data_IF_251667560720
#
_entry.id   IF_251667560720
#
_cell.length_a   1.000
_cell.length_b   1.000
_cell.length_c   1.000
_cell.angle_alpha   90.00
_cell.angle_beta   90.00
_cell.angle_gamma   90.00
#
_symmetry.space_group_name_H-M   'P 1'
#
loop_
_entity.id
_entity.type
_entity.pdbx_description
1 polymer ?
#
# COMPACT_ATOMS: atom_id res chain seq x y z
N UNK A 1 -37.78 -12.43 -1.92
CA UNK A 1 -36.67 -11.94 -2.09
C UNK A 1 -35.85 -11.64 -1.20
N UNK A 2 -34.71 -12.17 -1.21
CA UNK A 2 -34.24 -12.03 0.27
C UNK A 2 -32.93 -10.43 0.40
N UNK A 3 -33.46 -9.29 0.63
CA UNK A 3 -32.66 -8.33 0.32
C UNK A 3 -31.48 -8.92 0.45
N UNK A 4 -30.27 -8.94 -0.53
CA UNK A 4 -28.87 -8.58 -0.21
C UNK A 4 -28.25 -7.67 1.04
N UNK A 5 -27.67 -8.46 1.75
CA UNK A 5 -27.31 -7.93 3.02
C UNK A 5 -25.72 -7.51 2.44
N UNK A 6 -26.18 -6.26 2.06
CA UNK A 6 -24.88 -5.10 2.04
C UNK A 6 -23.43 -5.60 2.70
N UNK A 7 -22.66 -6.85 1.82
CA UNK A 7 -21.04 -6.95 2.44
C UNK A 7 -20.63 -5.34 2.85
N UNK A 8 -20.33 -5.92 4.13
CA UNK A 8 -19.51 -4.71 4.58
C UNK A 8 -18.33 -4.79 4.44
N UNK A 9 -17.46 -3.72 3.55
CA UNK A 9 -16.24 -3.33 2.58
C UNK A 9 -15.11 -4.47 3.84
N UNK A 10 -13.95 -5.56 3.47
CA UNK A 10 -13.06 -5.46 4.14
C UNK A 10 -12.23 -4.08 4.85
N UNK A 11 -11.28 -4.21 5.75
CA UNK A 11 -10.78 -2.66 6.34
C UNK A 11 -9.99 -2.65 4.98
N UNK A 12 -9.58 -1.23 4.33
CA UNK A 12 -8.54 -0.40 3.56
C UNK A 12 -7.25 -0.14 4.35
N UNK A 13 -7.72 0.39 5.57
CA UNK A 13 -6.44 1.30 6.49
C UNK A 13 -5.15 0.19 6.53
N UNK A 14 -3.94 1.03 6.77
CA UNK A 14 -2.88 0.51 7.53
C UNK A 14 -2.90 -0.15 8.38
N UNK A 15 -2.30 -1.32 8.62
CA UNK A 15 -2.14 -2.46 10.02
C UNK A 15 -1.50 -1.36 11.13
N UNK A 16 -0.87 -0.52 10.75
CA UNK A 16 0.11 0.87 12.11
C UNK A 16 -1.14 2.07 12.39
N UNK A 17 -1.90 2.12 11.69
CA UNK A 17 -3.62 2.66 12.23
C UNK A 17 -4.48 1.85 12.90
N UNK A 18 -4.50 1.14 13.23
CA UNK A 18 -5.28 -0.25 13.73
C UNK A 18 -4.50 -0.40 14.97
N UNK A 19 -3.43 -0.69 14.98
CA UNK A 19 -2.15 -0.77 16.14
C UNK A 19 -2.11 0.49 17.35
N UNK A 20 -1.83 1.69 16.39
CA UNK A 20 -1.56 2.93 17.30
C UNK A 20 -3.05 2.93 17.70
N UNK A 21 -4.38 2.78 17.04
CA UNK A 21 -5.67 3.00 17.96
C UNK A 21 -5.73 2.26 18.93
N UNK A 22 -5.41 1.01 19.20
CA UNK A 22 -5.21 0.02 20.13
C UNK A 22 -4.16 0.40 21.17
N UNK A 23 -3.28 0.99 21.02
CA UNK A 23 -2.10 1.73 21.68
C UNK A 23 -2.71 3.06 22.57
N UNK A 24 -3.16 3.50 22.00
CA UNK A 24 -4.12 4.92 22.72
C UNK A 24 -5.11 4.66 23.08
N UNK A 25 -6.18 3.58 23.18
CA UNK A 25 -7.21 3.10 23.37
C UNK A 25 -6.36 2.53 24.79
N UNK A 26 -5.30 1.52 24.53
CA UNK A 26 -4.83 0.63 26.16
C UNK A 26 -4.35 2.02 26.93
N UNK A 27 -4.48 3.08 26.79
CA UNK A 27 -3.27 4.03 27.68
C UNK A 27 -4.45 4.77 28.31
N UNK A 28 -5.24 5.03 27.85
CA UNK A 28 -6.76 5.13 28.63
C UNK A 28 -7.69 3.96 29.16
N UNK A 29 -8.74 4.41 30.06
CA UNK A 29 -9.97 3.88 29.80
C UNK A 29 -11.01 3.65 28.77
N UNK A 30 -11.60 2.79 28.38
CA UNK A 30 -11.92 3.02 26.99
C UNK A 30 -13.20 3.52 27.20
N UNK A 31 -13.63 4.51 26.12
CA UNK A 31 -14.76 5.18 26.69
C UNK A 31 -15.93 4.39 26.96
N UNK A 32 -16.96 4.35 27.53
CA UNK A 32 -18.21 3.90 26.88
C UNK A 32 -19.30 4.49 25.93
N UNK A 33 -18.82 5.67 25.59
CA UNK A 33 -19.34 6.37 24.28
C UNK A 33 -18.60 6.15 23.00
N UNK A 34 -19.46 7.00 21.59
CA UNK A 34 -18.47 6.69 20.41
C UNK A 34 -16.66 6.85 20.90
N UNK A 35 -15.97 6.03 19.98
CA UNK A 35 -14.96 6.32 19.54
C UNK A 35 -15.15 7.42 18.44
N UNK A 36 -14.65 8.69 18.76
CA UNK A 36 -14.89 9.63 18.01
C UNK A 36 -12.72 10.29 18.31
N UNK A 37 -13.16 11.46 17.62
CA UNK A 37 -11.67 12.33 16.99
C UNK A 37 -11.08 12.18 18.19
N UNK A 38 -12.11 12.83 19.31
CA UNK A 38 -11.28 13.45 20.45
C UNK A 38 -10.38 12.55 21.13
N UNK A 39 -11.27 11.14 21.23
CA UNK A 39 -10.82 9.60 21.92
C UNK A 39 -9.03 9.59 20.69
N UNK A 40 -9.17 9.81 19.64
CA UNK A 40 -8.44 9.16 18.79
C UNK A 40 -7.51 10.49 17.96
N UNK A 41 -7.36 11.63 18.62
CA UNK A 41 -6.70 12.45 18.70
C UNK A 41 -5.45 12.56 17.74
N UNK A 42 -4.43 11.33 17.76
CA UNK A 42 -3.55 11.36 16.92
C UNK A 42 -3.58 10.77 16.02
N UNK A 43 -4.86 10.56 15.06
CA UNK A 43 -5.45 9.91 13.64
C UNK A 43 -5.29 11.49 12.93
N UNK A 44 -5.20 10.78 11.67
CA UNK A 44 -5.33 12.32 10.83
C UNK A 44 -7.03 11.87 10.92
N UNK A 45 -7.74 12.64 9.89
CA UNK A 45 -9.10 12.47 9.54
C UNK A 45 -9.44 11.18 8.63
N UNK A 46 -8.50 11.15 7.50
CA UNK A 46 -8.80 10.39 6.77
C UNK A 46 -8.64 8.42 7.56
N UNK A 47 -7.33 8.83 8.42
CA UNK A 47 -7.66 7.53 9.12
C UNK A 47 -8.26 6.90 9.86
N UNK A 48 -8.65 8.02 10.78
CA UNK A 48 -10.19 7.99 11.69
C UNK A 48 -11.03 7.38 10.56
N UNK A 49 -11.15 7.37 9.91
CA UNK A 49 -13.08 7.26 9.35
C UNK A 49 -12.15 5.50 8.46
N UNK A 50 -11.62 5.91 8.12
CA UNK A 50 -10.61 4.36 7.33
C UNK A 50 -10.45 3.20 8.75
N UNK A 51 -10.14 3.64 10.11
CA UNK A 51 -10.10 2.61 11.04
C UNK A 51 -12.13 2.60 11.49
N UNK A 52 -12.63 3.67 11.89
CA UNK A 52 -13.71 3.28 12.18
C UNK A 52 -14.46 2.12 11.26
N UNK A 53 -14.12 2.21 9.50
CA UNK A 53 -14.96 1.47 8.85
C UNK A 53 -14.38 -0.62 8.90
N UNK A 54 -12.94 -0.06 9.16
CA UNK A 54 -12.32 -1.66 9.86
C UNK A 54 -13.00 -1.87 11.08
N UNK A 55 -13.21 -1.30 11.90
CA UNK A 55 -13.42 -1.85 13.20
C UNK A 55 -15.02 -2.30 13.52
N UNK A 56 -16.09 -1.47 12.46
CA UNK A 56 -16.93 -2.17 11.99
C UNK A 56 -17.21 -3.59 11.33
N UNK A 57 -16.14 -3.47 10.25
CA UNK A 57 -16.31 -4.87 9.52
C UNK A 57 -16.00 -6.26 10.81
N UNK A 58 -14.63 -6.03 11.51
CA UNK A 58 -14.20 -6.61 12.28
C UNK A 58 -15.01 -6.67 13.53
N UNK A 59 -16.45 -6.10 13.47
CA UNK A 59 -17.17 -6.69 14.55
C UNK A 59 -16.46 -5.71 16.20
N UNK A 60 -15.91 -5.06 15.94
CA UNK A 60 -15.16 -3.69 17.35
C UNK A 60 -15.75 -2.93 17.69
N UNK A 61 -16.75 -2.16 16.71
CA UNK A 61 -17.63 -1.36 17.32
C UNK A 61 -19.09 -1.75 16.51
N UNK A 62 -19.60 -1.23 17.30
CA UNK A 62 -21.12 -1.29 17.09
C UNK A 62 -22.14 -0.18 16.16
N UNK A 63 -23.10 0.07 15.88
CA UNK A 63 -23.68 0.80 15.02
C UNK A 63 -23.81 2.26 15.51
N UNK A 64 -23.38 2.48 16.47
CA UNK A 64 -23.49 3.69 17.60
C UNK A 64 -22.04 4.56 17.40
N UNK A 65 -20.99 3.43 16.59
CA UNK A 65 -19.22 3.28 17.07
C UNK A 65 -18.72 3.23 18.42
N UNK A 66 -19.35 2.59 19.30
CA UNK A 66 -19.13 2.42 20.41
C UNK A 66 -17.98 1.06 20.38
N UNK A 67 -17.01 0.60 21.58
CA UNK A 67 -16.13 -0.37 21.26
C UNK A 67 -16.80 -1.75 21.91
N UNK A 68 -17.51 -2.55 21.34
CA UNK A 68 -17.50 -3.84 21.57
C UNK A 68 -16.77 -4.68 22.87
N UNK A 69 -17.41 -5.24 23.40
CA UNK A 69 -16.95 -6.01 24.58
C UNK A 69 -15.69 -6.84 23.91
N UNK A 70 -15.52 -7.60 22.62
CA UNK A 70 -14.55 -8.35 21.93
C UNK A 70 -13.46 -7.07 21.99
N UNK A 71 -13.70 -5.95 21.40
CA UNK A 71 -12.54 -4.94 21.31
C UNK A 71 -12.09 -4.69 22.64
N UNK A 72 -12.51 -4.38 23.65
CA UNK A 72 -12.39 -3.92 24.89
C UNK A 72 -11.25 -5.11 25.46
N UNK A 73 -11.98 -6.00 25.13
CA UNK A 73 -11.08 -7.75 25.53
C UNK A 73 -9.50 -7.80 25.13
N UNK A 74 -9.86 -7.60 23.42
CA UNK A 74 -8.78 -7.02 23.17
C UNK A 74 -7.40 -6.40 22.88
N UNK A 75 -8.09 -4.92 23.45
CA UNK A 75 -7.43 -3.94 24.12
C UNK A 75 -6.59 -4.21 25.46
N UNK A 76 -7.73 -4.59 26.32
CA UNK A 76 -7.19 -5.14 27.54
C UNK A 76 -6.23 -6.34 27.50
N UNK A 77 -5.81 -7.62 26.75
CA UNK A 77 -5.15 -8.34 26.16
C UNK A 77 -3.91 -7.98 26.38
N UNK A 78 -3.90 -6.96 24.56
CA UNK A 78 -2.84 -5.99 24.08
C UNK A 78 -1.30 -5.65 25.19
N UNK A 79 -2.19 -5.16 26.15
CA UNK A 79 -1.43 -4.41 27.45
C UNK A 79 -1.03 -5.59 28.24
N UNK A 80 -1.65 -6.65 28.69
CA UNK A 80 -1.45 -7.43 29.59
C UNK A 80 -1.19 -8.91 29.45
N UNK A 81 -1.23 -9.64 27.83
CA UNK A 81 -0.44 -10.86 27.24
C UNK A 81 -0.68 -10.62 25.71
N UNK A 82 0.45 -11.00 25.37
CA UNK A 82 0.74 -11.11 23.79
C UNK A 82 0.26 -12.09 23.61
N UNK A 83 0.22 -13.59 24.40
CA UNK A 83 -0.58 -14.76 23.61
C UNK A 83 -1.98 -14.67 23.65
N UNK A 84 -2.77 -14.29 24.48
CA UNK A 84 -4.02 -13.77 24.41
C UNK A 84 -4.44 -12.84 23.38
N UNK A 85 -3.64 -11.56 23.68
CA UNK A 85 -3.68 -11.00 22.04
C UNK A 85 -3.96 -11.36 20.43
N UNK A 86 -3.11 -12.13 20.54
CA UNK A 86 -2.88 -12.95 19.55
C UNK A 86 -3.78 -14.15 19.10
N UNK A 87 -4.36 -14.58 20.00
CA UNK A 87 -5.39 -15.78 20.20
C UNK A 87 -7.11 -14.76 19.47
N UNK A 88 -7.14 -13.48 20.64
CA UNK A 88 -7.95 -13.56 19.87
C UNK A 88 -8.04 -12.31 18.49
N UNK A 89 -7.37 -11.86 18.40
CA UNK A 89 -7.05 -11.21 17.12
C UNK A 89 -7.12 -12.12 15.98
N UNK A 90 -6.70 -13.55 15.85
CA UNK A 90 -6.32 -14.97 15.34
C UNK A 90 -8.08 -15.06 15.10
N UNK A 91 -9.01 -15.36 15.99
CA UNK A 91 -10.26 -15.49 16.35
C UNK A 91 -11.07 -14.67 15.28
N UNK A 92 -11.02 -13.31 15.40
CA UNK A 92 -11.45 -12.84 14.68
C UNK A 92 -11.33 -12.33 13.57
N UNK A 93 -9.67 -12.57 13.06
CA UNK A 93 -9.83 -12.66 11.81
C UNK A 93 -10.51 -14.21 11.02
N UNK A 94 -10.22 -15.23 11.63
CA UNK A 94 -10.56 -15.96 11.09
C UNK A 94 -12.23 -16.03 10.84
N UNK A 95 -12.59 -15.75 11.94
CA UNK A 95 -14.38 -15.57 12.00
C UNK A 95 -15.04 -14.44 10.25
N UNK A 96 -14.23 -13.30 10.69
CA UNK A 96 -14.85 -12.22 9.56
C UNK A 96 -14.39 -12.15 7.72
N UNK A 97 -13.03 -12.92 8.11
CA UNK A 97 -12.56 -12.66 6.80
C UNK A 97 -12.81 -14.63 6.03
N UNK A 98 -13.41 -15.32 6.79
CA UNK A 98 -13.70 -17.07 6.04
C UNK A 98 -14.27 -17.02 4.84
N UNK A 99 -15.30 -15.41 4.41
CA UNK A 99 -16.40 -15.45 3.13
C UNK A 99 -14.87 -14.81 2.33
N UNK A 100 -13.87 -14.45 2.73
CA UNK A 100 -13.16 -13.45 1.97
C UNK A 100 -12.15 -14.14 1.14
N UNK A 101 -11.56 -15.54 2.33
CA UNK A 101 -9.99 -16.02 1.50
C UNK A 101 -10.46 -17.75 2.46
N UNK A 102 -11.84 -17.79 2.78
CA UNK A 102 -11.92 -19.50 2.89
C UNK A 102 -11.41 -20.19 2.37
N UNK A 103 -11.16 -20.39 0.83
CA UNK A 103 -10.27 -21.38 0.27
C UNK A 103 -9.14 -21.06 -0.60
N UNK A 104 -8.62 -19.75 0.50
CA UNK A 104 -6.93 -19.86 0.28
C UNK A 104 -6.06 -20.22 1.65
N UNK A 105 -4.89 -20.97 1.22
CA UNK A 105 -4.54 -21.48 2.07
C UNK A 105 -3.27 -20.24 2.28
N UNK A 106 -3.27 -19.35 3.48
CA UNK A 106 -2.61 -18.53 3.83
C UNK A 106 -0.53 -18.73 3.97
N UNK A 107 -0.24 -20.37 4.28
CA UNK A 107 0.74 -20.60 4.85
C UNK A 107 1.53 -21.27 3.26
N UNK A 108 0.50 -21.63 2.14
CA UNK A 108 1.26 -22.30 1.50
C UNK A 108 0.90 -21.18 -0.02
N UNK A 109 -0.26 -20.77 -0.03
CA UNK A 109 -1.04 -20.28 -1.09
C UNK A 109 0.18 -18.48 -1.80
N UNK A 110 -0.29 -17.85 -2.80
CA UNK A 110 0.28 -17.12 -3.81
C UNK A 110 -0.52 -15.94 -3.84
N UNK A 111 0.35 -14.59 -3.48
CA UNK A 111 0.07 -13.74 -3.38
C UNK A 111 -1.10 -13.02 -4.50
N UNK A 112 -1.51 -13.94 -5.93
CA UNK A 112 -2.68 -13.93 -6.98
C UNK A 112 -3.87 -14.91 -6.18
N UNK A 113 -3.28 -15.49 -5.32
CA UNK A 113 -4.81 -16.59 -5.13
C UNK A 113 -5.22 -15.64 -4.13
N UNK A 114 -5.07 -15.15 -3.27
CA UNK A 114 -5.39 -14.16 -2.05
C UNK A 114 -5.84 -12.67 -3.00
N UNK A 115 -5.26 -12.26 -3.83
CA UNK A 115 -5.86 -11.11 -4.84
C UNK A 115 -7.01 -11.18 -5.40
N UNK A 116 -7.54 -12.72 -6.02
CA UNK A 116 -8.44 -13.22 -6.89
C UNK A 116 -9.68 -13.02 -6.09
N UNK A 117 -9.50 -13.98 -4.41
CA UNK A 117 -10.37 -14.23 -3.30
C UNK A 117 -11.02 -12.43 -3.00
N UNK A 118 -10.11 -11.99 -2.56
CA UNK A 118 -10.54 -10.41 -2.16
C UNK A 118 -11.14 -9.84 -3.47
N UNK A 119 -11.02 -9.57 -4.94
CA UNK A 119 -11.88 -9.34 -5.91
C UNK A 119 -13.11 -10.10 -6.28
N UNK A 120 -13.35 -11.32 -5.85
CA UNK A 120 -14.26 -12.42 -5.96
C UNK A 120 -15.55 -11.87 -4.29
N UNK A 121 -14.94 -11.36 -3.33
CA UNK A 121 -15.68 -10.65 -2.43
C UNK A 121 -16.57 -9.56 -3.20
N UNK A 122 -16.09 -8.76 -4.00
CA UNK A 122 -16.02 -7.51 -4.64
C UNK A 122 -15.29 -6.39 -3.62
N UNK A 123 -14.16 -6.55 -3.87
CA UNK A 123 -13.64 -5.26 -3.31
C UNK A 123 -12.52 -4.90 -4.63
N UNK A 124 -12.78 -3.48 -4.99
CA UNK A 124 -12.25 -2.76 -5.92
C UNK A 124 -10.88 -3.25 -6.16
N UNK A 125 -10.46 -3.06 -7.50
CA UNK A 125 -9.11 -3.15 -7.96
C UNK A 125 -8.09 -1.85 -7.61
N UNK A 126 -6.92 -1.73 -7.71
CA UNK A 126 -5.87 -0.73 -7.66
C UNK A 126 -5.40 -0.67 -6.44
N UNK A 127 -5.65 0.53 -5.50
CA UNK A 127 -5.00 0.55 -4.07
C UNK A 127 -5.71 0.25 -2.99
N UNK A 128 -7.22 0.11 -3.38
CA UNK A 128 -8.13 -0.23 -2.22
C UNK A 128 -7.49 -1.84 -2.25
N UNK A 129 -7.90 -2.80 -3.29
CA UNK A 129 -7.20 -4.10 -2.96
C UNK A 129 -5.82 -3.99 -2.38
N UNK A 130 -4.74 -3.76 -2.74
CA UNK A 130 -3.04 -3.46 -2.22
C UNK A 130 -3.50 -3.33 -0.56
N UNK A 131 -3.92 -2.12 -0.34
CA UNK A 131 -4.16 -1.76 1.12
C UNK A 131 -4.65 -3.21 1.92
N UNK A 132 -6.58 -3.36 1.52
CA UNK A 132 -6.90 -4.53 1.99
C UNK A 132 -6.04 -5.70 2.43
N UNK A 133 -5.56 -6.04 1.15
CA UNK A 133 -4.62 -7.46 1.45
C UNK A 133 -3.63 -7.29 2.53
N UNK A 134 -2.85 -5.82 2.20
CA UNK A 134 -1.79 -5.27 3.05
C UNK A 134 -2.61 -6.07 4.61
N UNK A 135 -3.07 -5.09 4.92
CA UNK A 135 -3.89 -5.35 6.28
C UNK A 135 -4.06 -6.42 6.87
N UNK A 136 -4.72 -7.24 5.92
CA UNK A 136 -5.21 -8.93 6.50
C UNK A 136 -3.97 -9.34 6.59
N UNK A 137 -2.89 -9.11 5.78
CA UNK A 137 -1.33 -10.54 5.77
C UNK A 137 -0.65 -9.79 6.86
N UNK A 138 -0.53 -8.88 7.41
CA UNK A 138 0.07 -7.95 8.47
C UNK A 138 -0.87 -8.42 9.76
N UNK A 139 -2.17 -8.31 9.66
CA UNK A 139 -2.67 -9.20 11.28
C UNK A 139 -2.93 -10.32 11.43
N UNK A 140 -2.22 -10.89 10.33
CA UNK A 140 -2.09 -12.48 10.53
C UNK A 140 -0.88 -12.71 11.25
N UNK A 141 0.31 -12.32 10.63
CA UNK A 141 1.60 -11.82 10.97
C UNK A 141 1.66 -12.15 12.59
N UNK A 142 1.20 -10.74 12.95
CA UNK A 142 0.68 -10.00 14.23
C UNK A 142 0.14 -10.73 14.72
N UNK A 143 -0.80 -11.75 14.37
CA UNK A 143 -1.46 -12.80 15.42
C UNK A 143 -1.06 -14.47 15.70
N UNK A 144 0.54 -14.26 15.21
CA UNK A 144 1.63 -15.36 15.47
C UNK A 144 1.26 -16.18 14.35
N UNK A 145 0.06 -16.14 12.87
CA UNK A 145 -0.19 -17.00 11.94
C UNK A 145 1.13 -17.23 10.78
N UNK A 146 1.90 -18.19 10.89
CA UNK A 146 2.98 -17.85 9.46
C UNK A 146 2.25 -18.24 8.34
N UNK A 147 2.56 -16.86 7.13
CA UNK A 147 2.22 -16.63 6.31
C UNK A 147 3.09 -16.59 5.03
N UNK A 148 2.85 -17.37 3.78
CA UNK A 148 3.22 -17.52 2.70
C UNK A 148 4.47 -16.38 2.08
N UNK A 149 5.92 -16.75 2.06
CA UNK A 149 6.52 -15.52 1.91
C UNK A 149 6.09 -15.37 -0.18
N UNK A 150 5.35 -16.45 -0.38
CA UNK A 150 4.86 -16.18 -2.10
C UNK A 150 3.82 -14.86 -1.95
N UNK A 151 3.00 -14.72 -0.98
CA UNK A 151 2.14 -13.68 -0.73
C UNK A 151 2.66 -12.10 -0.26
N UNK A 152 3.49 -12.17 0.42
CA UNK A 152 4.49 -11.21 0.56
C UNK A 152 5.30 -10.26 -0.29
N UNK A 153 5.80 -11.16 -1.44
CA UNK A 153 6.38 -10.53 -2.56
C UNK A 153 5.58 -9.55 -3.07
N UNK A 154 6.27 -8.25 -3.34
CA UNK A 154 6.06 -7.02 -3.82
C UNK A 154 5.71 -7.52 -5.18
N UNK A 155 5.03 -7.61 -6.10
CA UNK A 155 4.66 -7.19 -7.34
C UNK A 155 5.88 -5.99 -7.96
N UNK A 156 6.85 -6.35 -8.90
CA UNK A 156 7.87 -5.53 -9.56
C UNK A 156 7.19 -4.63 -9.86
N UNK A 157 7.48 -3.24 -9.24
CA UNK A 157 7.04 -2.13 -9.67
C UNK A 157 7.15 -1.77 -11.07
N UNK A 158 6.41 -1.85 -12.29
CA UNK A 158 6.36 -1.07 -13.34
C UNK A 158 6.73 0.07 -13.35
N UNK A 159 8.17 0.49 -13.75
CA UNK A 159 8.38 1.83 -13.73
C UNK A 159 7.32 3.35 -13.70
N UNK A 160 6.67 4.26 -12.87
CA UNK A 160 5.67 4.85 -13.17
C UNK A 160 6.96 5.80 -13.89
N UNK A 161 6.10 5.96 -15.46
CA UNK A 161 6.64 7.41 -15.88
C UNK A 161 6.36 8.29 -15.22
N UNK A 162 6.96 9.23 -14.93
CA UNK A 162 6.49 10.51 -14.27
C UNK A 162 5.73 11.98 -15.54
N UNK A 163 4.33 11.43 -14.93
CA UNK A 163 3.38 12.16 -15.66
C UNK A 163 3.61 13.76 -15.37
N UNK A 164 4.11 14.65 -15.87
CA UNK A 164 4.21 16.08 -15.51
C UNK A 164 3.13 16.21 -15.45
N UNK A 165 2.90 17.00 -14.22
CA UNK A 165 1.52 17.48 -13.50
C UNK A 165 1.63 19.02 -14.62
N UNK A 166 0.68 19.75 -14.98
CA UNK A 166 0.54 20.60 -15.62
C UNK A 166 0.69 21.26 -14.99
N UNK A 167 1.76 22.44 -14.41
CA UNK A 167 1.64 23.60 -13.73
C UNK A 167 1.61 24.87 -14.19
N UNK A 168 0.20 25.16 -13.68
CA UNK A 168 0.10 26.77 -13.41
C UNK A 168 1.18 27.37 -13.85
N UNK A 169 0.97 28.94 -14.77
CA UNK A 169 1.74 29.58 -14.64
C UNK A 169 1.94 30.53 -13.63
N UNK A 170 3.46 30.77 -12.91
CA UNK A 170 3.45 31.90 -11.55
C UNK A 170 4.60 32.38 -12.02
N UNK A 171 4.95 33.43 -12.07
CA UNK A 171 6.01 33.79 -12.56
C UNK A 171 7.42 34.30 -11.55
N UNK A 172 8.50 34.85 -11.80
CA UNK A 172 9.74 35.24 -11.45
C UNK A 172 10.57 34.47 -10.19
N UNK A 173 11.78 34.40 -10.69
CA UNK A 173 12.84 35.27 -9.36
C UNK A 173 13.64 33.34 -8.81
N UNK A 174 14.72 33.36 -8.78
CA UNK A 174 16.26 33.32 -8.33
C UNK A 174 16.70 32.04 -8.54
N UNK A 175 17.75 31.92 -9.53
CA UNK A 175 18.88 30.82 -9.10
C UNK A 175 19.32 30.67 -7.55
N UNK A 176 19.28 28.86 -7.36
CA UNK A 176 20.29 29.00 -6.71
C UNK A 176 21.01 27.23 -7.53
N UNK A 177 22.00 27.27 -7.41
CA UNK A 177 22.16 25.47 -7.38
C UNK A 177 22.17 24.78 -6.55
N UNK A 178 22.02 23.72 -6.45
CA UNK A 178 22.29 22.62 -5.29
C UNK A 178 21.94 21.35 -5.92
N UNK A 179 22.91 21.07 -6.36
CA UNK A 179 23.63 19.59 -6.75
C UNK A 179 22.95 18.42 -5.39
N UNK A 180 22.21 18.05 -5.98
CA UNK A 180 21.57 16.63 -5.28
C UNK A 180 22.40 15.66 -6.20
N UNK A 181 23.63 15.22 -5.78
CA UNK A 181 24.28 13.83 -6.08
C UNK A 181 23.12 12.47 -5.75
N UNK A 182 22.72 12.33 -6.83
CA UNK A 182 21.70 11.12 -6.98
C UNK A 182 22.56 10.01 -7.11
N UNK A 183 23.25 9.98 -5.53
CA UNK A 183 23.99 8.18 -5.57
C UNK A 183 23.48 6.94 -6.06
N UNK A 184 24.10 6.33 -7.29
CA UNK A 184 23.23 5.02 -8.09
C UNK A 184 23.21 4.36 -6.63
N UNK A 185 21.91 3.44 -6.93
CA UNK A 185 21.49 1.79 -5.85
C UNK A 185 23.05 1.09 -5.81
N UNK A 186 23.07 0.54 -5.05
CA UNK A 186 24.17 -0.46 -4.70
C UNK A 186 23.89 -1.39 -5.62
N UNK A 187 24.66 -1.90 -6.53
CA UNK A 187 24.67 -2.85 -7.53
C UNK A 187 24.84 -1.99 -9.09
N UNK A 188 24.47 -0.76 -9.36
CA UNK A 188 24.34 -0.11 -10.45
C UNK A 188 25.58 0.95 -11.04
N UNK A 189 25.78 1.03 -11.85
CA UNK A 189 26.60 2.53 -12.27
C UNK A 189 25.95 3.55 -12.65
N UNK A 190 26.19 4.26 -13.00
CA UNK A 190 25.44 5.72 -13.67
C UNK A 190 27.07 6.16 -14.56
N UNK A 191 26.13 6.45 -16.06
CA UNK A 191 27.01 7.05 -17.06
C UNK A 191 26.02 8.54 -17.40
N UNK A 192 26.58 9.37 -17.24
CA UNK A 192 26.21 10.50 -18.03
C UNK A 192 25.88 10.97 -19.49
N UNK A 193 25.20 10.76 -20.14
CA UNK A 193 24.97 11.03 -21.49
C UNK A 193 25.82 12.14 -22.31
N UNK A 194 26.92 12.15 -22.69
CA UNK A 194 28.03 13.37 -23.33
C UNK A 194 27.08 14.28 -24.13
N UNK A 195 27.30 15.52 -23.64
CA UNK A 195 25.94 16.86 -24.13
C UNK A 195 24.76 17.02 -23.48
N UNK A 196 24.22 15.93 -23.00
CA UNK A 196 23.36 16.12 -21.82
C UNK A 196 23.47 15.74 -20.36
N UNK A 197 23.72 17.10 -19.75
CA UNK A 197 24.56 17.15 -18.28
C UNK A 197 23.35 16.71 -17.55
N UNK A 198 21.95 16.24 -17.61
CA UNK A 198 21.03 16.00 -16.69
C UNK A 198 20.03 14.74 -16.76
N UNK A 199 21.14 14.12 -18.58
CA UNK A 199 20.49 12.82 -19.14
C UNK A 199 21.63 11.83 -18.70
N UNK A 200 21.39 10.60 -17.49
CA UNK A 200 21.69 9.54 -17.55
C UNK A 200 21.73 7.85 -17.61
N UNK A 201 22.46 7.44 -17.68
CA UNK A 201 22.12 5.69 -18.00
C UNK A 201 22.54 5.46 -16.98
N UNK A 202 21.66 4.28 -16.15
CA UNK A 202 22.28 3.82 -15.07
C UNK A 202 22.07 2.03 -15.43
N UNK A 203 22.97 1.25 -15.20
CA UNK A 203 23.42 -0.02 -15.43
C UNK A 203 23.73 -0.65 -14.80
N UNK A 204 23.35 -2.51 -14.23
CA UNK A 204 24.33 -2.83 -13.41
C UNK A 204 25.74 -3.39 -13.52
N UNK A 205 26.40 -3.61 -12.64
CA UNK A 205 27.88 -3.61 -12.60
C UNK A 205 28.78 -4.84 -13.48
N UNK A 206 27.67 -5.71 -13.42
CA UNK A 206 27.68 -7.13 -14.23
C UNK A 206 26.79 -6.63 -15.49
N UNK A 207 27.38 -6.09 -16.62
CA UNK A 207 27.19 -5.95 -18.21
C UNK A 207 27.25 -7.58 -19.04
N UNK A 208 26.13 -7.82 -18.97
CA UNK A 208 25.86 -8.79 -20.54
C UNK A 208 25.91 -8.66 -21.60
N UNK A 209 26.23 -9.31 -22.83
CA UNK A 209 26.05 -9.08 -24.24
C UNK A 209 24.55 -8.95 -24.47
N UNK A 210 23.37 -9.43 -23.85
CA UNK A 210 21.86 -9.14 -23.36
C UNK A 210 21.83 -7.63 -23.11
N UNK A 211 22.31 -7.40 -22.37
CA UNK A 211 22.16 -5.67 -21.73
C UNK A 211 22.62 -5.09 -23.27
N UNK A 212 23.94 -4.78 -23.45
CA UNK A 212 24.25 -4.29 -24.65
C UNK A 212 23.70 -4.39 -25.75
N UNK A 213 22.68 -5.41 -25.78
CA UNK A 213 22.18 -5.60 -27.28
C UNK A 213 20.64 -4.47 -27.11
N UNK A 214 20.29 -4.14 -25.34
CA UNK A 214 18.96 -3.41 -25.38
C UNK A 214 19.14 -2.26 -25.21
N UNK A 215 20.42 -1.73 -24.97
CA UNK A 215 20.84 -0.62 -24.62
C UNK A 215 20.64 0.44 -26.14
N UNK A 216 21.59 -0.49 -27.36
CA UNK A 216 21.91 -0.58 -28.81
C UNK A 216 20.05 -0.27 -29.12
N UNK A 217 19.09 -1.12 -28.65
CA UNK A 217 17.71 -0.83 -29.61
C UNK A 217 17.00 0.04 -28.85
N UNK A 218 17.63 0.76 -27.82
CA UNK A 218 16.72 1.83 -27.42
C UNK A 218 17.25 2.99 -27.52
N UNK A 219 18.77 3.12 -27.99
CA UNK A 219 19.18 4.18 -28.80
C UNK A 219 18.49 4.39 -29.89
N UNK A 220 18.32 3.44 -30.81
CA UNK A 220 17.82 3.56 -32.11
C UNK A 220 16.97 4.04 -32.04
N UNK A 221 15.54 3.19 -31.16
CA UNK A 221 14.14 4.03 -30.84
C UNK A 221 14.30 5.23 -30.37
N UNK A 222 15.06 6.15 -29.53
CA UNK A 222 15.08 7.02 -29.20
C UNK A 222 15.67 7.75 -30.42
N UNK A 223 16.66 7.62 -31.19
CA UNK A 223 16.90 8.59 -32.17
C UNK A 223 16.11 8.54 -33.63
N UNK A 224 14.90 7.76 -33.58
CA UNK A 224 13.57 7.33 -34.48
C UNK A 224 12.75 8.44 -34.04
N UNK A 225 12.55 8.53 -32.20
CA UNK A 225 11.92 9.55 -32.24
C UNK A 225 12.11 10.90 -32.15
N UNK A 226 13.28 11.55 -31.75
CA UNK A 226 13.88 12.57 -32.08
C UNK A 226 13.87 13.54 -33.65
N UNK A 227 14.29 12.20 -34.22
CA UNK A 227 13.55 12.04 -36.00
C UNK A 227 12.69 12.81 -36.45
N UNK A 228 11.80 12.25 -35.92
CA UNK A 228 9.99 12.42 -35.69
C UNK A 228 9.46 13.80 -35.18
N UNK A 229 10.47 14.05 -34.28
CA UNK A 229 9.80 15.20 -33.22
C UNK A 229 10.61 16.34 -34.39
N UNK A 230 11.95 16.36 -34.70
CA UNK A 230 12.66 17.70 -35.65
C UNK A 230 11.54 17.63 -36.89
N UNK A 231 11.03 16.87 -37.34
CA UNK A 231 10.47 16.88 -38.84
C UNK A 231 8.85 17.61 -39.03
N UNK A 232 8.52 17.46 -37.43
CA UNK A 232 7.40 18.18 -37.55
C UNK A 232 6.95 19.63 -37.24
N UNK A 233 8.53 20.47 -37.21
CA UNK A 233 8.70 21.60 -36.78
C UNK A 233 8.50 22.79 -38.34
N UNK A 234 8.50 21.63 -39.31
CA UNK A 234 8.94 22.46 -40.89
C UNK A 234 7.33 22.86 -41.39
N UNK A 235 6.32 21.80 -41.04
CA UNK A 235 5.06 22.74 -41.62
C UNK A 235 4.31 23.43 -40.90
N UNK A 236 4.66 24.58 -40.47
CA UNK A 236 3.72 25.47 -39.91
C UNK A 236 4.24 26.88 -40.26
N UNK A 237 4.40 27.41 -41.20
CA UNK A 237 4.18 28.68 -41.79
C UNK A 237 3.26 28.56 -42.53
#
# INVERSE_FOLDING_TARGET
MPTDSSKVAPPYMSYGVFKSAIEMLAEITVPSGPLDRRVLDKLSGADHGALMSGLSFLGYVDGDRKATPEYRNLIHAWKADTTKYQALLFETLSVKYADVVGNVNMQTGTGAEVEKAFKAYGVPPGQMLTKTIRFYVKALRESGMSVSPHITKPKPRTPRIPTKKAGKAGTTGSVMQSGKEHIAPKGFERMTVPGMPDAFIQYPLSLTEAHCNLFTAMITTLRAFAKVQAGGKENGE
#
